data_IF_914197466933
#
_entry.id   IF_914197466933
#
_cell.length_a   1.000
_cell.length_b   1.000
_cell.length_c   1.000
_cell.angle_alpha   90.00
_cell.angle_beta   90.00
_cell.angle_gamma   90.00
#
_symmetry.space_group_name_H-M   'P 1'
#
loop_
_entity.id
_entity.type
_entity.pdbx_description
1 polymer ?
#
# COMPACT_ATOMS: atom_id res chain seq x y z
N UNK A 1 -81.87 11.59 45.39
CA UNK A 1 -80.87 12.20 44.10
C UNK A 1 -81.96 13.37 43.60
N UNK A 2 -81.90 14.71 43.64
CA UNK A 2 -83.10 15.49 43.16
C UNK A 2 -82.14 15.98 41.69
N UNK A 3 -83.17 15.83 40.42
CA UNK A 3 -82.75 16.31 39.27
C UNK A 3 -82.91 17.39 39.17
N UNK A 4 -82.03 18.74 39.01
CA UNK A 4 -82.32 19.84 39.13
C UNK A 4 -83.01 20.22 37.49
N UNK A 5 -83.96 21.08 37.99
CA UNK A 5 -84.69 21.88 36.83
C UNK A 5 -84.07 21.92 35.42
N UNK A 6 -84.40 21.66 34.05
CA UNK A 6 -83.89 22.26 33.22
C UNK A 6 -83.52 23.39 32.60
N UNK A 7 -83.82 24.81 33.06
CA UNK A 7 -83.75 26.32 33.29
C UNK A 7 -82.47 26.17 34.30
N UNK A 8 -82.00 25.29 35.08
CA UNK A 8 -80.73 25.52 36.12
C UNK A 8 -79.51 24.92 35.26
N UNK A 9 -79.67 23.74 34.82
CA UNK A 9 -78.85 23.09 34.13
C UNK A 9 -77.99 24.15 32.95
N UNK A 10 -79.15 24.87 32.16
CA UNK A 10 -78.84 25.76 30.90
C UNK A 10 -78.20 26.96 31.67
N UNK A 11 -78.44 27.31 32.87
CA UNK A 11 -77.89 28.37 33.44
C UNK A 11 -76.77 28.28 33.99
N UNK A 12 -76.32 26.66 34.41
CA UNK A 12 -75.11 26.33 34.98
C UNK A 12 -74.04 26.14 33.83
N UNK A 13 -74.85 26.01 32.37
CA UNK A 13 -73.89 25.64 31.36
C UNK A 13 -73.30 26.68 30.65
N UNK A 14 -74.04 28.42 30.88
CA UNK A 14 -73.75 29.45 30.21
C UNK A 14 -72.57 29.97 31.82
N UNK A 15 -72.70 29.41 32.61
CA UNK A 15 -72.16 29.85 33.58
C UNK A 15 -70.55 29.20 33.77
N UNK A 16 -70.42 28.61 33.34
CA UNK A 16 -69.16 27.28 33.73
C UNK A 16 -67.87 27.83 32.84
N UNK A 17 -67.26 28.71 33.04
CA UNK A 17 -65.86 29.10 32.37
C UNK A 17 -64.90 27.88 31.90
N UNK A 18 -65.15 26.21 32.88
CA UNK A 18 -64.34 25.40 32.08
C UNK A 18 -64.18 25.20 30.49
N UNK A 19 -65.39 25.52 29.66
CA UNK A 19 -65.98 25.74 28.76
C UNK A 19 -64.84 26.55 27.84
N UNK A 20 -64.22 27.39 27.99
CA UNK A 20 -63.34 27.88 27.35
C UNK A 20 -61.95 27.52 27.35
N UNK A 21 -61.84 26.65 28.48
CA UNK A 21 -60.40 25.97 28.25
C UNK A 21 -60.08 24.62 27.00
N UNK A 22 -61.39 24.20 26.97
CA UNK A 22 -61.61 23.62 25.68
C UNK A 22 -61.67 23.27 25.13
N UNK A 23 -62.19 25.06 24.23
CA UNK A 23 -62.49 25.65 22.82
C UNK A 23 -60.27 26.58 22.94
N UNK A 24 -60.08 26.28 23.85
CA UNK A 24 -58.32 27.13 23.44
C UNK A 24 -57.81 26.45 23.21
N UNK A 25 -57.99 25.06 24.29
CA UNK A 25 -57.07 23.90 23.97
C UNK A 25 -57.28 23.52 22.42
N UNK A 26 -58.61 22.82 21.76
CA UNK A 26 -58.45 22.58 20.33
C UNK A 26 -58.28 23.75 19.48
N UNK A 27 -58.51 25.12 19.99
CA UNK A 27 -57.56 26.08 18.87
C UNK A 27 -56.03 25.59 18.97
N UNK A 28 -55.14 25.20 20.16
CA UNK A 28 -54.01 25.10 20.21
C UNK A 28 -53.28 23.93 19.80
N UNK A 29 -54.16 22.98 19.60
CA UNK A 29 -54.21 21.17 19.50
C UNK A 29 -53.72 21.43 17.90
N UNK A 30 -54.78 22.08 17.10
CA UNK A 30 -54.69 21.89 15.71
C UNK A 30 -52.91 22.25 15.09
N UNK A 31 -52.71 23.24 15.35
CA UNK A 31 -51.21 23.80 15.01
C UNK A 31 -50.41 22.77 15.76
N UNK A 32 -50.31 22.59 17.20
CA UNK A 32 -49.85 21.47 17.69
C UNK A 32 -49.68 20.28 17.09
N UNK A 33 -50.28 19.77 16.68
CA UNK A 33 -50.66 18.34 15.77
C UNK A 33 -50.08 18.51 14.60
N UNK A 34 -49.90 19.79 14.02
CA UNK A 34 -49.47 19.81 12.81
C UNK A 34 -48.05 20.27 12.43
N UNK A 35 -47.39 20.75 13.19
CA UNK A 35 -45.72 20.92 13.87
C UNK A 35 -45.19 19.57 14.39
N UNK A 36 -46.12 18.83 14.90
CA UNK A 36 -46.05 17.08 15.26
C UNK A 36 -45.83 16.73 13.84
N UNK A 37 -46.54 16.56 13.05
CA UNK A 37 -47.04 15.97 11.71
C UNK A 37 -45.77 16.48 10.91
N UNK A 38 -45.51 17.30 10.62
CA UNK A 38 -44.54 17.87 9.47
C UNK A 38 -42.87 17.26 10.60
N UNK A 39 -42.69 17.64 12.00
CA UNK A 39 -41.52 16.67 11.81
C UNK A 39 -41.38 15.14 11.57
N UNK A 40 -43.07 14.46 11.92
CA UNK A 40 -42.85 13.21 11.41
C UNK A 40 -43.17 12.92 10.22
N UNK A 41 -43.18 13.55 9.05
CA UNK A 41 -42.83 13.65 7.35
C UNK A 41 -41.27 14.22 7.02
N UNK A 42 -41.08 14.88 7.84
CA UNK A 42 -39.64 15.75 7.62
C UNK A 42 -38.27 14.37 8.03
N UNK A 43 -38.96 13.49 9.43
CA UNK A 43 -37.86 12.17 9.51
C UNK A 43 -38.14 11.35 8.61
N UNK A 44 -39.57 10.59 7.95
CA UNK A 44 -39.52 9.83 6.72
C UNK A 44 -38.68 10.09 5.66
N UNK A 45 -38.95 11.40 5.34
CA UNK A 45 -37.96 12.14 4.17
C UNK A 45 -36.62 11.98 4.36
N UNK A 46 -36.07 12.44 5.32
CA UNK A 46 -34.74 12.31 6.15
C UNK A 46 -34.44 10.43 5.93
N UNK A 47 -35.09 9.94 6.30
CA UNK A 47 -34.87 8.42 6.08
C UNK A 47 -34.87 7.48 4.91
N UNK A 48 -35.43 8.19 3.95
CA UNK A 48 -36.05 7.54 2.63
C UNK A 48 -34.59 8.41 2.20
N UNK A 49 -34.02 9.73 2.25
CA UNK A 49 -32.86 10.40 1.68
C UNK A 49 -31.46 9.35 2.20
N UNK A 50 -31.21 8.95 3.61
CA UNK A 50 -30.29 8.17 3.84
C UNK A 50 -30.34 6.90 3.60
N UNK A 51 -31.58 6.27 3.08
CA UNK A 51 -31.37 4.64 2.30
C UNK A 51 -31.11 4.48 0.94
N UNK A 52 -31.81 6.24 0.53
CA UNK A 52 -31.39 6.28 -1.15
C UNK A 52 -29.99 6.60 -1.28
N UNK A 53 -29.26 7.51 -0.51
CA UNK A 53 -27.78 7.93 -0.27
C UNK A 53 -26.85 6.56 -0.31
N UNK A 54 -27.41 5.64 0.44
CA UNK A 54 -26.33 4.70 1.03
C UNK A 54 -26.75 3.59 -0.36
N UNK A 55 -27.89 3.37 -0.81
CA UNK A 55 -27.99 2.90 -2.14
C UNK A 55 -27.04 2.95 -3.05
N UNK A 56 -26.93 4.50 -3.63
CA UNK A 56 -26.43 4.78 -5.06
C UNK A 56 -24.87 4.65 -4.53
N UNK A 57 -24.84 5.02 -3.40
CA UNK A 57 -22.89 4.48 -2.84
C UNK A 57 -22.54 3.37 -2.91
N UNK A 58 -23.31 2.18 -2.67
CA UNK A 58 -23.20 0.76 -3.02
C UNK A 58 -23.19 0.64 -4.52
N UNK A 59 -24.22 1.40 -5.19
CA UNK A 59 -23.85 1.36 -6.97
C UNK A 59 -23.13 1.43 -7.54
N UNK A 60 -22.62 2.84 -7.05
CA UNK A 60 -21.09 3.61 -7.76
C UNK A 60 -20.19 2.73 -7.52
N UNK A 61 -19.82 2.43 -6.13
CA UNK A 61 -18.73 1.53 -6.35
C UNK A 61 -19.07 0.17 -6.97
N UNK A 62 -19.73 -0.23 -7.01
CA UNK A 62 -20.35 -1.54 -7.85
C UNK A 62 -19.45 -1.61 -9.22
N UNK A 63 -20.49 -0.37 -9.74
CA UNK A 63 -20.28 -0.09 -11.27
C UNK A 63 -19.02 0.65 -11.39
N UNK A 64 -18.05 0.96 -10.25
CA UNK A 64 -16.49 1.65 -10.72
C UNK A 64 -15.64 0.04 -10.86
N UNK A 65 -15.97 -0.68 -10.10
CA UNK A 65 -15.36 -2.04 -9.92
C UNK A 65 -15.63 -2.90 -11.39
N UNK A 66 -16.38 -2.55 -11.58
CA UNK A 66 -16.95 -3.59 -13.41
C UNK A 66 -16.58 -2.59 -14.08
N UNK A 67 -16.54 -1.14 -14.09
CA UNK A 67 -16.72 -0.20 -15.22
C UNK A 67 -15.54 -1.24 -16.09
N UNK A 68 -14.08 -1.53 -16.37
CA UNK A 68 -13.44 -2.39 -16.88
C UNK A 68 -13.65 -3.10 -17.55
N UNK A 69 -14.85 -4.13 -17.27
CA UNK A 69 -15.12 -5.38 -18.11
C UNK A 69 -16.62 -5.29 -18.68
N UNK A 70 -17.42 -4.10 -17.98
CA UNK A 70 -18.37 -4.56 -19.14
C UNK A 70 -18.58 -3.03 -19.80
N UNK A 71 -19.76 -2.97 -20.47
CA UNK A 71 -20.26 -2.18 -21.72
C UNK A 71 -21.05 -0.74 -20.69
N UNK A 72 -20.93 0.51 -21.15
CA UNK A 72 -21.62 1.48 -20.23
C UNK A 72 -23.34 1.66 -19.97
N UNK A 73 -24.42 0.71 -20.88
CA UNK A 73 -25.42 0.06 -21.40
C UNK A 73 -25.16 -1.44 -19.95
N UNK A 74 -24.60 -1.91 -19.88
CA UNK A 74 -24.39 -2.69 -18.53
C UNK A 74 -24.25 -2.05 -17.59
N UNK A 75 -23.17 -1.74 -17.48
CA UNK A 75 -23.12 -0.75 -15.74
C UNK A 75 -24.54 0.11 -16.02
N UNK A 76 -24.78 0.57 -16.40
CA UNK A 76 -26.41 1.57 -15.86
C UNK A 76 -27.28 0.72 -15.87
N UNK A 77 -28.07 -0.80 -16.52
CA UNK A 77 -28.81 -1.65 -16.41
C UNK A 77 -28.31 -2.66 -14.55
N UNK A 78 -27.57 -2.61 -14.79
CA UNK A 78 -26.56 -3.25 -13.55
C UNK A 78 -26.95 -2.37 -12.69
N UNK A 79 -26.38 -0.82 -12.54
CA UNK A 79 -26.88 -0.13 -11.35
C UNK A 79 -28.06 0.10 -11.01
N UNK A 80 -28.67 0.35 -11.87
CA UNK A 80 -29.95 0.42 -11.53
C UNK A 80 -31.21 -0.59 -10.90
N UNK A 81 -30.18 -1.91 -11.73
CA UNK A 81 -30.87 -2.77 -10.68
C UNK A 81 -30.69 -3.36 -9.30
N UNK A 82 -28.98 -2.83 -8.85
CA UNK A 82 -28.49 -3.03 -7.98
C UNK A 82 -29.54 -1.88 -6.83
N UNK A 83 -29.34 -0.48 -7.22
CA UNK A 83 -30.43 0.09 -6.34
C UNK A 83 -31.36 0.07 -5.72
N UNK A 84 -32.08 -0.47 -6.90
CA UNK A 84 -33.50 -1.28 -6.32
C UNK A 84 -33.86 -2.29 -5.30
N UNK A 85 -32.67 -3.11 -5.84
CA UNK A 85 -32.64 -4.25 -4.82
C UNK A 85 -32.20 -3.93 -3.59
N UNK A 86 -31.78 -2.72 -3.58
CA UNK A 86 -30.99 -2.53 -1.71
C UNK A 86 -31.84 -1.48 -1.48
N UNK A 87 -32.89 -0.75 -1.98
CA UNK A 87 -33.49 -0.06 -1.61
C UNK A 87 -35.01 -0.44 -0.58
N UNK A 88 -35.05 -0.32 0.56
CA UNK A 88 -36.33 -0.25 1.42
C UNK A 88 -37.47 -0.99 0.35
N UNK A 89 -38.93 -0.91 0.81
CA UNK A 89 -40.01 -1.19 -0.14
C UNK A 89 -40.68 -0.15 -0.30
N UNK A 90 -40.56 0.86 0.78
CA UNK A 90 -41.13 2.17 1.35
C UNK A 90 -40.64 2.90 0.29
N UNK A 91 -39.35 3.18 0.45
CA UNK A 91 -38.01 4.11 -0.58
C UNK A 91 -38.13 3.72 -2.24
N UNK A 92 -38.36 2.46 -2.42
CA UNK A 92 -38.51 1.89 -3.52
C UNK A 92 -39.94 2.22 -4.48
N UNK A 93 -41.02 2.23 -3.55
CA UNK A 93 -42.12 2.54 -4.46
C UNK A 93 -42.13 3.79 -5.07
N UNK A 94 -41.38 4.57 -3.86
CA UNK A 94 -41.31 5.97 -4.01
C UNK A 94 -39.86 7.12 -4.91
N UNK A 95 -39.23 5.78 -5.37
CA UNK A 95 -37.77 6.11 -6.36
C UNK A 95 -38.31 6.35 -8.05
N UNK A 96 -38.38 7.55 -8.01
CA UNK A 96 -38.29 8.91 -9.24
C UNK A 96 -37.31 8.19 -10.23
N UNK A 97 -36.37 9.39 -11.27
CA UNK A 97 -35.65 9.08 -11.97
C UNK A 97 -33.87 8.62 -11.02
N UNK A 98 -33.34 7.91 -12.11
CA UNK A 98 -32.41 7.44 -11.76
C UNK A 98 -31.21 7.66 -12.97
N UNK A 99 -30.07 8.31 -12.83
CA UNK A 99 -29.38 8.86 -14.01
C UNK A 99 -27.95 7.99 -13.39
N UNK A 100 -27.23 7.38 -14.64
CA UNK A 100 -26.16 7.03 -14.20
C UNK A 100 -25.03 7.68 -15.45
N UNK A 101 -24.44 8.33 -15.18
CA UNK A 101 -23.25 8.92 -15.84
C UNK A 101 -21.76 8.55 -16.05
N UNK A 102 -21.73 8.05 -17.40
CA UNK A 102 -20.16 7.67 -16.91
C UNK A 102 -19.26 7.93 -18.25
N UNK A 103 -18.14 8.62 -17.65
CA UNK A 103 -16.97 9.17 -18.18
C UNK A 103 -15.79 8.23 -17.95
N UNK A 104 -15.28 7.60 -19.61
CA UNK A 104 -14.22 7.09 -19.69
C UNK A 104 -12.92 7.65 -19.62
N UNK A 105 -13.08 8.94 -20.11
CA UNK A 105 -12.11 9.64 -20.40
C UNK A 105 -11.28 9.97 -19.19
N UNK A 106 -11.93 10.76 -18.04
CA UNK A 106 -12.22 11.43 -16.81
C UNK A 106 -12.31 9.63 -15.71
N UNK A 107 -12.50 8.47 -16.38
CA UNK A 107 -12.44 7.08 -15.33
C UNK A 107 -13.65 7.60 -14.17
N UNK A 108 -14.55 8.57 -14.37
CA UNK A 108 -15.35 8.63 -13.10
C UNK A 108 -17.02 8.22 -13.64
N UNK A 109 -18.06 7.58 -12.50
CA UNK A 109 -19.13 7.16 -12.38
C UNK A 109 -19.88 8.27 -11.52
N UNK A 110 -20.59 9.16 -12.13
CA UNK A 110 -21.72 9.44 -11.21
C UNK A 110 -23.49 9.24 -11.20
N UNK A 111 -23.97 9.18 -9.71
CA UNK A 111 -25.35 8.54 -10.00
C UNK A 111 -26.00 9.87 -9.02
N UNK A 112 -26.93 10.39 -9.91
CA UNK A 112 -27.60 10.98 -9.71
C UNK A 112 -29.30 10.02 -9.32
N UNK A 113 -30.25 10.23 -7.96
CA UNK A 113 -30.89 9.47 -7.85
C UNK A 113 -31.77 10.41 -7.38
N UNK A 114 -33.72 10.59 -7.32
CA UNK A 114 -34.50 10.83 -6.56
C UNK A 114 -35.81 10.12 -5.65
N UNK A 115 -36.81 10.56 -5.45
CA UNK A 115 -37.35 10.05 -4.72
C UNK A 115 -38.48 10.87 -3.87
N UNK A 116 -39.65 10.35 -4.05
CA UNK A 116 -40.71 11.71 -3.74
C UNK A 116 -41.69 11.01 -2.97
N UNK A 117 -41.08 11.65 -1.69
CA UNK A 117 -41.87 10.54 -0.63
C UNK A 117 -43.26 11.28 0.51
N UNK A 118 -44.25 10.72 0.27
CA UNK A 118 -45.44 11.22 0.40
C UNK A 118 -46.06 11.28 1.93
N UNK A 119 -46.26 12.56 1.81
CA UNK A 119 -46.74 13.35 3.44
C UNK A 119 -48.03 12.34 3.70
N UNK A 120 -47.69 12.62 5.51
CA UNK A 120 -49.18 12.20 5.71
C UNK A 120 -49.89 13.31 6.71
N UNK A 121 -49.48 14.09 7.62
CA UNK A 121 -50.20 15.07 7.83
C UNK A 121 -50.32 16.80 6.86
N UNK A 122 -48.66 16.54 6.58
CA UNK A 122 -48.60 18.26 5.52
C UNK A 122 -48.74 17.53 4.50
N UNK A 123 -49.71 16.94 4.05
CA UNK A 123 -50.81 16.83 3.13
C UNK A 123 -51.96 17.45 2.95
N UNK A 124 -52.37 17.74 4.78
CA UNK A 124 -53.63 18.65 4.84
C UNK A 124 -53.21 20.62 5.13
N UNK A 125 -52.13 20.74 4.80
CA UNK A 125 -51.46 22.34 4.68
C UNK A 125 -51.14 22.04 2.87
N UNK A 126 -51.70 21.33 2.12
CA UNK A 126 -51.15 21.62 0.62
C UNK A 126 -50.03 20.62 -0.03
N UNK A 127 -49.28 20.11 1.42
CA UNK A 127 -48.07 19.27 1.18
C UNK A 127 -47.95 17.99 0.47
N UNK A 128 -47.97 17.59 -0.81
CA UNK A 128 -48.59 15.94 -0.56
C UNK A 128 -47.23 15.21 -0.62
N UNK A 129 -46.08 15.55 -1.00
CA UNK A 129 -45.00 15.19 -1.23
C UNK A 129 -43.71 16.28 -0.98
N UNK A 130 -42.98 15.19 -0.42
CA UNK A 130 -41.47 15.77 -0.05
C UNK A 130 -40.70 15.37 -1.02
N UNK A 131 -40.38 16.00 -2.35
CA UNK A 131 -38.43 15.63 -3.06
C UNK A 131 -37.20 15.46 -2.42
N UNK A 132 -37.27 14.25 -2.70
CA UNK A 132 -35.59 14.39 -1.96
C UNK A 132 -34.46 14.08 -2.82
N UNK A 133 -33.43 14.35 -3.58
CA UNK A 133 -32.32 13.86 -3.95
C UNK A 133 -31.05 13.56 -4.01
N UNK A 134 -29.98 13.04 -3.85
CA UNK A 134 -28.92 12.94 -3.50
C UNK A 134 -28.58 12.12 -5.01
N UNK A 135 -26.98 12.29 -5.01
CA UNK A 135 -25.78 12.06 -5.06
C UNK A 135 -24.26 11.56 -5.34
N UNK A 136 -23.86 10.42 -6.04
CA UNK A 136 -22.72 9.58 -5.18
C UNK A 136 -21.91 9.67 -6.82
N UNK A 137 -20.14 10.08 -6.22
CA UNK A 137 -19.38 9.62 -7.08
C UNK A 137 -18.51 8.65 -6.70
N UNK A 138 -18.24 7.78 -8.26
CA UNK A 138 -17.18 7.04 -7.48
C UNK A 138 -15.81 7.21 -8.98
N UNK A 139 -14.81 6.69 -8.76
CA UNK A 139 -13.50 6.90 -9.54
C UNK A 139 -12.95 5.51 -9.77
N UNK A 140 -12.55 4.85 -11.05
CA UNK A 140 -12.03 3.67 -11.31
C UNK A 140 -10.64 3.55 -11.96
N UNK A 141 -9.74 2.93 -11.41
CA UNK A 141 -8.54 2.54 -12.33
C UNK A 141 -7.38 3.87 -11.74
N UNK A 142 -8.46 4.66 -11.36
CA UNK A 142 -6.94 6.12 -11.36
C UNK A 142 -5.75 6.13 -10.88
N UNK A 143 -5.91 5.24 -9.59
CA UNK A 143 -4.77 4.95 -8.63
C UNK A 143 -3.33 4.62 -9.51
N UNK A 144 -2.54 5.09 -9.70
CA UNK A 144 -1.13 4.51 -10.24
C UNK A 144 -0.73 3.29 -9.02
N UNK A 145 0.07 2.99 -9.06
CA UNK A 145 0.87 2.47 -8.16
C UNK A 145 1.86 1.80 -8.26
N UNK A 146 3.08 2.25 -8.01
CA UNK A 146 4.38 1.59 -7.72
C UNK A 146 4.94 0.85 -6.67
N UNK A 147 5.45 -0.32 -6.83
CA UNK A 147 5.32 -1.05 -5.91
C UNK A 147 7.09 -2.04 -6.04
N UNK A 148 7.74 -2.12 -4.67
CA UNK A 148 8.98 -2.49 -4.50
C UNK A 148 8.61 -3.55 -3.70
N UNK A 149 9.42 -4.93 -4.32
CA UNK A 149 9.72 -6.12 -3.81
C UNK A 149 11.20 -6.42 -3.27
N UNK A 150 11.10 -6.04 -2.24
CA UNK A 150 12.60 -6.19 -1.43
C UNK A 150 12.90 -7.70 -0.72
N UNK A 151 13.46 -8.50 -1.36
CA UNK A 151 13.06 -9.67 -1.10
C UNK A 151 14.74 -10.77 -0.90
N UNK A 152 14.12 -10.97 0.65
CA UNK A 152 15.45 -11.58 0.92
C UNK A 152 16.18 -12.87 0.35
N UNK A 153 17.43 -12.84 -0.23
CA UNK A 153 17.87 -13.82 -0.77
C UNK A 153 19.25 -14.10 -0.27
N UNK A 154 19.66 -14.31 0.93
CA UNK A 154 20.16 -14.76 1.79
C UNK A 154 20.44 -16.41 2.30
N UNK A 155 21.33 -16.87 2.65
CA UNK A 155 21.33 -18.32 2.95
C UNK A 155 20.37 -18.67 4.34
N UNK A 156 19.93 -17.92 4.92
CA UNK A 156 18.98 -18.68 5.83
C UNK A 156 17.76 -18.87 5.11
N UNK A 157 17.35 -18.20 3.56
CA UNK A 157 16.09 -18.74 2.68
C UNK A 157 16.15 -20.04 2.45
N UNK A 158 17.65 -21.03 2.71
CA UNK A 158 17.87 -22.18 1.86
C UNK A 158 16.46 -22.89 3.17
N UNK A 159 16.85 -23.03 4.11
CA UNK A 159 15.83 -23.66 5.00
C UNK A 159 14.22 -23.57 5.14
N UNK A 160 13.45 -24.59 5.57
CA UNK A 160 12.30 -24.86 6.02
C UNK A 160 11.38 -24.47 4.84
N UNK A 161 11.85 -24.30 3.52
CA UNK A 161 10.89 -24.08 2.16
C UNK A 161 10.50 -22.65 2.02
N UNK A 162 11.24 -21.60 2.79
CA UNK A 162 11.38 -20.36 2.91
C UNK A 162 11.68 -19.89 1.41
N UNK A 163 12.52 -20.16 0.82
CA UNK A 163 12.70 -19.32 -0.76
C UNK A 163 11.63 -20.10 -1.68
N UNK A 164 11.15 -21.17 -1.76
CA UNK A 164 9.77 -21.87 -2.30
C UNK A 164 8.80 -20.98 -1.93
N UNK A 165 8.60 -20.71 -0.85
CA UNK A 165 6.98 -20.26 -0.37
C UNK A 165 7.45 -18.67 -0.84
N UNK A 166 8.40 -17.70 -0.50
CA UNK A 166 8.67 -16.84 -1.32
C UNK A 166 8.37 -16.60 -2.64
N UNK A 167 8.77 -17.36 -3.16
CA UNK A 167 8.80 -17.23 -4.87
C UNK A 167 6.82 -17.25 -5.08
N UNK A 168 6.37 -18.21 -4.45
CA UNK A 168 5.07 -18.37 -4.91
C UNK A 168 4.36 -17.14 -4.30
N UNK A 169 4.38 -16.96 -3.12
CA UNK A 169 3.60 -15.82 -2.68
C UNK A 169 3.84 -14.13 -3.65
N UNK A 170 5.33 -13.98 -4.17
CA UNK A 170 5.64 -13.15 -5.14
C UNK A 170 4.87 -13.52 -6.01
N UNK A 171 4.79 -14.19 -7.06
CA UNK A 171 3.93 -14.45 -8.23
C UNK A 171 2.44 -14.59 -7.60
N UNK A 172 2.00 -14.87 -6.98
CA UNK A 172 0.64 -14.80 -6.46
C UNK A 172 0.54 -13.22 -5.94
N UNK A 173 1.34 -12.24 -5.61
CA UNK A 173 0.81 -11.05 -5.89
C UNK A 173 0.80 -10.58 -6.87
N UNK A 174 1.87 -10.79 -7.81
CA UNK A 174 2.17 -10.02 -9.11
C UNK A 174 0.43 -10.49 -9.88
N UNK A 175 0.26 -11.50 -9.88
CA UNK A 175 -0.39 -12.28 -10.75
C UNK A 175 -1.80 -11.38 -10.21
N UNK A 176 -2.16 -10.97 -9.12
CA UNK A 176 -3.72 -10.44 -8.21
C UNK A 176 -3.61 -8.93 -8.85
N UNK A 177 -1.82 -8.12 -8.90
CA UNK A 177 -1.52 -7.01 -9.54
C UNK A 177 -1.89 -6.37 -10.86
N UNK A 178 -1.33 -7.96 -11.95
CA UNK A 178 -1.72 -8.21 -12.87
C UNK A 178 -3.22 -8.23 -13.18
N UNK A 179 -4.12 -8.56 -12.50
CA UNK A 179 -5.72 -8.96 -12.93
C UNK A 179 -6.77 -7.71 -12.55
N UNK A 180 -5.84 -6.98 -11.68
CA UNK A 180 -6.05 -5.67 -11.10
C UNK A 180 -5.77 -3.77 -12.21
N UNK A 181 -4.81 -4.27 -12.50
CA UNK A 181 -3.99 -3.42 -13.64
C UNK A 181 -4.76 -3.20 -14.81
N UNK A 182 -5.25 -1.93 -15.30
CA UNK A 182 -6.08 -1.63 -16.65
C UNK A 182 -5.34 -1.37 -17.91
N UNK A 183 -4.25 -0.52 -17.52
CA UNK A 183 -3.15 -0.59 -18.88
C UNK A 183 -1.80 -0.81 -17.96
N UNK A 184 -0.84 -0.64 -19.12
CA UNK A 184 0.60 -0.67 -18.44
C UNK A 184 1.19 0.09 -17.41
N UNK A 185 0.81 1.40 -17.66
CA UNK A 185 1.25 2.44 -16.70
C UNK A 185 0.06 2.71 -15.69
N UNK A 186 -0.20 1.86 -15.16
CA UNK A 186 -1.58 2.13 -13.71
C UNK A 186 -0.25 1.17 -12.71
N UNK A 187 0.11 -0.05 -13.16
CA UNK A 187 0.47 -0.82 -12.27
C UNK A 187 2.26 -1.42 -12.47
N UNK A 188 3.23 -0.73 -11.37
CA UNK A 188 4.86 -1.05 -11.85
C UNK A 188 5.32 -1.37 -11.33
N UNK A 189 5.76 -3.02 -10.95
CA UNK A 189 6.39 -3.77 -9.99
C UNK A 189 8.23 -3.53 -10.14
N UNK A 190 8.65 -3.47 -9.10
CA UNK A 190 10.32 -3.39 -8.97
C UNK A 190 10.50 -4.87 -8.00
N UNK A 191 11.77 -5.63 -8.47
CA UNK A 191 12.19 -6.72 -7.57
C UNK A 191 13.55 -6.61 -7.40
N UNK A 192 13.50 -6.38 -5.65
CA UNK A 192 15.23 -6.30 -5.74
C UNK A 192 15.46 -7.53 -4.26
N UNK A 193 16.14 -8.36 -5.14
CA UNK A 193 16.98 -9.39 -4.05
C UNK A 193 18.00 -8.61 -3.38
N UNK A 194 18.25 -8.93 -2.49
CA UNK A 194 19.52 -8.28 -1.64
C UNK A 194 20.07 -9.56 -0.78
N UNK A 195 21.32 -9.29 -0.27
CA UNK A 195 21.85 -10.13 0.64
C UNK A 195 23.02 -9.18 1.20
N UNK A 196 24.40 -9.18 1.55
CA UNK A 196 24.93 -8.20 2.17
C UNK A 196 25.13 -7.10 1.07
N UNK A 197 25.01 -7.78 -0.44
CA UNK A 197 24.83 -6.52 -1.34
C UNK A 197 23.98 -6.53 -2.67
N UNK A 198 23.30 -6.10 -3.37
CA UNK A 198 22.73 -5.70 -4.28
C UNK A 198 23.23 -6.21 -5.92
N UNK A 199 22.53 -6.89 -6.92
CA UNK A 199 23.05 -6.74 -8.19
C UNK A 199 22.29 -6.57 -8.73
N UNK A 200 22.68 -5.48 -10.04
CA UNK A 200 22.04 -4.52 -11.14
C UNK A 200 22.77 -5.06 -12.41
N UNK A 201 22.24 -4.14 -13.73
CA UNK A 201 22.43 -4.61 -14.90
C UNK A 201 24.23 -4.00 -15.39
N UNK A 202 24.99 -4.98 -15.91
CA UNK A 202 25.95 -4.39 -16.21
C UNK A 202 26.46 -3.63 -17.34
N UNK A 203 25.20 -2.97 -17.89
CA UNK A 203 24.99 -2.04 -18.88
C UNK A 203 25.41 -0.64 -18.15
N UNK A 204 25.32 -0.37 -16.98
CA UNK A 204 25.48 0.81 -16.06
C UNK A 204 27.41 0.77 -15.42
N UNK A 205 28.30 -0.15 -16.30
CA UNK A 205 29.30 0.24 -16.51
C UNK A 205 29.69 1.51 -16.59
N UNK A 206 29.27 2.14 -17.44
CA UNK A 206 29.89 3.57 -17.60
C UNK A 206 29.06 4.74 -16.92
N UNK A 207 28.25 4.55 -15.96
CA UNK A 207 27.72 5.62 -15.51
C UNK A 207 28.47 6.15 -13.89
N UNK A 208 28.55 7.22 -14.22
CA UNK A 208 29.27 8.57 -13.52
C UNK A 208 29.15 7.91 -11.49
N UNK A 209 27.48 7.70 -11.57
CA UNK A 209 27.50 7.45 -10.21
C UNK A 209 27.35 5.96 -9.26
N UNK A 210 28.34 5.42 -9.94
CA UNK A 210 29.36 4.36 -9.85
C UNK A 210 30.80 4.52 -9.20
N UNK A 211 31.37 4.09 -8.30
CA UNK A 211 32.33 3.92 -8.13
C UNK A 211 33.12 2.61 -7.64
N UNK A 212 34.52 2.44 -8.91
CA UNK A 212 35.37 1.30 -8.60
C UNK A 212 36.65 1.45 -7.93
N UNK A 213 37.37 2.10 -6.75
CA UNK A 213 37.75 2.32 -5.92
C UNK A 213 37.34 1.85 -4.49
N UNK A 214 37.88 0.55 -4.82
CA UNK A 214 37.57 -0.10 -3.36
C UNK A 214 38.69 0.28 -2.61
N UNK A 215 38.42 0.84 -1.26
CA UNK A 215 39.13 1.03 -0.26
C UNK A 215 39.61 0.15 0.91
N UNK A 216 39.25 -1.21 0.53
CA UNK A 216 39.14 -1.78 1.86
C UNK A 216 40.49 -3.06 1.99
N UNK A 217 41.65 -2.66 2.56
CA UNK A 217 42.41 -3.66 3.43
C UNK A 217 42.37 -4.54 4.09
N UNK A 218 42.78 -5.68 3.47
CA UNK A 218 42.24 -6.87 4.47
C UNK A 218 43.73 -7.31 5.26
N UNK A 219 43.45 -7.85 6.56
CA UNK A 219 44.99 -8.37 7.23
C UNK A 219 44.96 -10.27 7.51
N UNK A 220 45.91 -10.55 7.12
CA UNK A 220 45.84 -12.06 7.14
C UNK A 220 46.97 -12.16 8.57
N UNK A 221 46.03 -13.25 9.05
CA UNK A 221 46.77 -13.54 10.56
C UNK A 221 46.93 -15.61 10.42
N UNK A 222 47.43 -16.07 11.32
CA UNK A 222 47.29 -17.12 11.47
C UNK A 222 46.42 -17.83 12.66
N UNK A 223 45.66 -18.36 12.70
CA UNK A 223 45.12 -19.44 13.89
C UNK A 223 45.97 -20.02 14.58
N UNK A 224 45.71 -20.78 15.57
CA UNK A 224 46.12 -21.71 16.95
C UNK A 224 46.65 -22.83 16.01
N UNK A 225 46.06 -23.20 14.97
CA UNK A 225 46.03 -24.40 13.81
C UNK A 225 47.19 -24.56 12.83
N UNK A 226 47.66 -22.83 12.35
CA UNK A 226 48.33 -22.67 11.22
C UNK A 226 47.47 -22.03 10.12
N UNK A 227 46.29 -22.18 10.23
CA UNK A 227 45.66 -22.09 9.06
C UNK A 227 45.39 -20.55 8.59
N UNK A 228 45.63 -19.92 8.07
CA UNK A 228 45.30 -18.34 7.39
C UNK A 228 43.93 -17.69 7.46
N UNK A 229 43.76 -17.24 7.99
CA UNK A 229 42.15 -15.98 8.25
C UNK A 229 42.60 -14.65 7.78
N UNK A 230 41.93 -14.21 7.34
CA UNK A 230 41.40 -13.03 6.29
C UNK A 230 40.31 -12.34 7.04
N UNK A 231 40.46 -10.97 7.46
CA UNK A 231 39.81 -9.83 7.96
C UNK A 231 40.22 -8.73 7.27
N UNK A 232 38.86 -7.93 7.43
CA UNK A 232 38.78 -6.75 6.95
C UNK A 232 39.70 -5.78 7.98
N UNK A 233 40.38 -5.30 7.61
CA UNK A 233 41.46 -4.05 8.75
C UNK A 233 40.49 -3.37 9.69
N UNK A 234 40.50 -3.25 10.86
CA UNK A 234 39.80 -2.39 11.70
C UNK A 234 38.23 -3.03 12.10
N UNK A 235 38.04 -4.20 11.01
CA UNK A 235 36.26 -4.66 11.17
C UNK A 235 36.87 -6.07 11.71
N UNK A 236 35.03 -6.63 12.24
CA UNK A 236 35.15 -8.05 12.30
C UNK A 236 34.58 -8.94 11.59
N UNK A 237 34.74 -8.10 9.91
CA UNK A 237 34.17 -9.12 8.25
C UNK A 237 35.09 -9.75 8.26
N UNK A 238 34.96 -11.20 7.80
CA UNK A 238 36.00 -12.52 7.76
C UNK A 238 35.99 -12.03 6.60
N UNK A 239 36.98 -12.56 5.53
CA UNK A 239 37.15 -12.74 4.19
C UNK A 239 37.09 -13.99 4.06
N UNK A 240 36.03 -15.13 3.43
CA UNK A 240 36.07 -16.32 2.44
C UNK A 240 37.04 -16.25 1.56
N UNK A 241 36.33 -15.54 0.71
CA UNK A 241 36.96 -15.48 -0.87
C UNK A 241 38.04 -14.98 -0.88
N UNK A 242 39.46 -15.69 -1.04
CA UNK A 242 41.22 -14.75 -1.17
C UNK A 242 41.05 -14.69 -2.47
N UNK A 243 40.63 -15.01 -3.62
CA UNK A 243 40.89 -15.39 -5.06
C UNK A 243 41.29 -13.75 -5.87
N UNK A 244 40.92 -12.86 -4.63
CA UNK A 244 41.03 -11.32 -5.58
C UNK A 244 41.86 -10.65 -4.95
N UNK A 245 42.58 -10.99 -3.78
CA UNK A 245 43.30 -10.65 -2.77
C UNK A 245 44.94 -11.13 -3.02
N UNK A 246 45.61 -10.11 -2.81
CA UNK A 246 47.02 -10.12 -2.87
C UNK A 246 47.76 -10.02 -1.66
N UNK A 247 48.95 -10.64 -1.20
CA UNK A 247 49.29 -10.15 0.53
C UNK A 247 50.96 -10.27 0.21
N UNK A 248 51.27 -9.78 1.16
CA UNK A 248 52.88 -9.32 1.98
C UNK A 248 53.16 -10.35 2.15
N UNK A 249 55.09 -10.56 2.22
CA UNK A 249 55.10 -11.30 3.61
C UNK A 249 54.67 -10.77 5.15
N UNK A 250 54.06 -9.95 5.80
CA UNK A 250 54.05 -9.35 7.01
C UNK A 250 52.61 -9.38 7.05
N UNK A 251 51.60 -9.78 5.68
CA UNK A 251 50.29 -10.26 5.76
C UNK A 251 49.64 -9.01 5.84
N UNK A 252 49.98 -8.04 5.17
CA UNK A 252 48.80 -7.12 4.77
C UNK A 252 48.55 -7.69 3.41
N UNK A 253 47.10 -7.56 3.20
CA UNK A 253 46.85 -7.65 1.82
C UNK A 253 45.96 -6.79 1.16
N UNK A 254 45.78 -6.60 -0.08
CA UNK A 254 44.90 -5.92 -0.88
C UNK A 254 44.42 -6.72 -1.68
N UNK A 255 43.30 -5.99 -2.29
CA UNK A 255 42.07 -6.28 -3.39
C UNK A 255 42.79 -5.82 -4.43
N UNK A 256 42.99 -7.25 -5.50
CA UNK A 256 43.46 -6.60 -7.09
C UNK A 256 42.95 -5.58 -7.54
N UNK A 257 43.19 -5.20 -8.33
CA UNK A 257 42.74 -3.82 -8.78
C UNK A 257 41.50 -4.43 -9.45
N UNK A 258 40.37 -3.70 -8.92
CA UNK A 258 38.86 -3.26 -9.45
C UNK A 258 38.60 -2.50 -10.60
N UNK A 259 37.96 -3.13 -11.61
CA UNK A 259 37.98 -2.26 -12.93
C UNK A 259 36.56 -2.24 -13.47
N UNK A 260 36.40 -1.20 -14.07
CA UNK A 260 34.76 -1.37 -15.01
C UNK A 260 34.75 -2.67 -15.55
N UNK A 261 35.64 -2.86 -16.82
CA UNK A 261 35.92 -4.10 -17.88
C UNK A 261 35.86 -5.57 -16.41
N UNK A 262 36.09 -5.67 -15.27
CA UNK A 262 35.94 -6.98 -14.53
C UNK A 262 34.70 -7.03 -13.91
N UNK A 263 34.20 -5.71 -13.58
CA UNK A 263 32.73 -5.17 -12.56
C UNK A 263 31.64 -6.31 -13.90
N UNK A 264 32.13 -6.28 -15.06
CA UNK A 264 30.85 -6.02 -16.04
C UNK A 264 31.11 -7.96 -16.60
N UNK A 265 31.95 -8.22 -16.04
CA UNK A 265 32.18 -9.70 -16.47
C UNK A 265 30.96 -10.72 -16.14
N UNK A 266 30.64 -12.09 -16.88
CA UNK A 266 30.22 -12.28 -16.02
C UNK A 266 29.95 -13.23 -14.34
N UNK A 267 28.40 -13.26 -14.15
CA UNK A 267 28.39 -13.38 -12.70
C UNK A 267 29.10 -12.25 -11.85
N UNK A 268 29.31 -10.89 -12.24
CA UNK A 268 29.78 -10.06 -11.55
C UNK A 268 28.27 -8.71 -12.00
N UNK A 269 28.52 -7.45 -11.16
CA UNK A 269 27.15 -6.39 -11.17
C UNK A 269 26.89 -6.23 -9.96
N UNK A 270 27.63 -6.45 -8.74
CA UNK A 270 27.48 -5.91 -7.72
C UNK A 270 27.67 -4.50 -7.35
N UNK A 271 26.76 -4.34 -6.26
CA UNK A 271 27.07 -3.06 -5.68
C UNK A 271 26.97 -3.62 -3.92
N UNK A 272 27.84 -2.74 -3.27
CA UNK A 272 27.81 -2.60 -1.99
C UNK A 272 27.34 -1.38 -1.32
N UNK A 273 27.08 -1.24 0.06
CA UNK A 273 26.87 0.05 0.56
C UNK A 273 27.92 1.42 0.55
N UNK A 274 26.95 2.24 0.11
CA UNK A 274 27.94 3.48 0.08
C UNK A 274 28.39 3.91 1.30
N UNK A 275 28.86 5.00 1.42
CA UNK A 275 29.40 5.70 3.01
C UNK A 275 28.39 6.06 3.58
N UNK A 276 28.35 5.83 4.80
CA UNK A 276 27.72 6.67 5.75
C UNK A 276 27.64 8.15 6.16
N UNK A 277 26.60 8.83 6.09
CA UNK A 277 25.23 8.86 5.94
C UNK A 277 24.63 8.40 4.19
N UNK A 278 25.19 8.14 3.55
CA UNK A 278 24.36 7.94 1.85
C UNK A 278 23.80 6.81 1.92
N UNK A 279 24.69 5.36 2.27
CA UNK A 279 23.82 3.79 2.72
C UNK A 279 22.33 3.85 2.99
N UNK A 280 21.86 5.04 3.63
CA UNK A 280 20.25 5.40 4.00
C UNK A 280 19.43 6.52 3.75
N UNK A 281 20.34 7.40 2.66
CA UNK A 281 19.49 7.76 1.83
C UNK A 281 19.34 7.75 0.35
N UNK A 282 18.25 8.66 -0.46
CA UNK A 282 18.18 8.11 -2.40
C UNK A 282 19.01 9.53 -2.72
N UNK A 283 18.98 9.18 -4.31
CA UNK A 283 19.70 10.18 -4.87
C UNK A 283 20.72 10.65 -4.26
N UNK A 284 21.46 11.54 -5.23
CA UNK A 284 22.54 12.53 -4.98
C UNK A 284 22.89 13.08 -5.86
N UNK A 285 23.80 14.07 -5.50
CA UNK A 285 24.67 14.71 -7.33
C UNK A 285 26.09 13.53 -7.82
N UNK A 286 26.41 12.41 -7.06
CA UNK A 286 27.39 11.81 -6.54
C UNK A 286 28.81 11.96 -7.34
N UNK A 287 29.05 13.00 -6.64
CA UNK A 287 30.35 13.89 -6.89
C UNK A 287 31.56 13.31 -6.20
N UNK A 288 31.45 13.17 -5.37
CA UNK A 288 32.19 12.33 -4.74
C UNK A 288 31.62 10.88 -4.10
N UNK A 289 33.21 9.84 -4.04
CA UNK A 289 33.20 8.52 -4.11
C UNK A 289 32.08 8.25 -3.05
N UNK A 290 32.02 8.90 -2.30
CA UNK A 290 31.16 8.82 -0.68
C UNK A 290 29.75 8.48 -1.22
N UNK A 291 29.24 9.33 -2.35
CA UNK A 291 28.31 9.10 -2.82
C UNK A 291 27.31 8.77 -3.50
N UNK A 292 28.92 7.96 -4.51
CA UNK A 292 28.90 6.79 -5.51
C UNK A 292 28.36 5.80 -4.99
N UNK A 293 27.68 5.12 -5.69
CA UNK A 293 27.78 3.55 -5.54
C UNK A 293 28.88 2.72 -5.74
N UNK A 294 28.75 1.48 -4.60
CA UNK A 294 30.54 0.81 -4.74
C UNK A 294 29.90 -0.46 -5.28
N UNK A 295 30.34 -0.34 -6.59
CA UNK A 295 30.87 -1.57 -7.54
C UNK A 295 31.94 -2.30 -6.76
N UNK A 296 31.65 -3.50 -6.61
CA UNK A 296 32.29 -4.40 -5.81
C UNK A 296 32.31 -5.68 -6.76
N UNK A 297 33.06 -6.80 -6.13
CA UNK A 297 33.24 -8.01 -6.28
C UNK A 297 31.79 -8.75 -5.30
N UNK A 298 31.25 -9.55 -6.37
CA UNK A 298 30.15 -10.29 -5.73
C UNK A 298 30.56 -11.16 -4.60
N UNK A 299 30.02 -11.02 -3.79
CA UNK A 299 29.76 -12.12 -2.39
C UNK A 299 29.30 -13.27 -3.02
N UNK A 300 28.48 -13.46 -3.74
CA UNK A 300 27.54 -14.29 -4.08
C UNK A 300 27.30 -14.29 -5.21
N UNK A 301 27.72 -15.03 -6.63
CA UNK A 301 27.76 -14.91 -8.13
C UNK A 301 26.36 -15.35 -8.31
N UNK A 302 25.24 -16.04 -7.36
CA UNK A 302 23.80 -16.61 -7.86
C UNK A 302 23.09 -15.21 -7.24
N UNK A 303 23.77 -14.16 -6.88
CA UNK A 303 22.66 -13.54 -6.44
C UNK A 303 21.78 -12.68 -7.44
N UNK A 304 20.53 -12.71 -7.36
CA UNK A 304 19.36 -12.46 -8.60
C UNK A 304 19.68 -11.40 -8.80
N UNK A 305 19.41 -10.81 -10.07
CA UNK A 305 20.13 -9.00 -10.46
C UNK A 305 18.37 -8.12 -9.65
N UNK A 306 18.43 -6.83 -9.82
CA UNK A 306 17.51 -5.98 -9.38
C UNK A 306 16.84 -6.16 -11.23
N UNK A 307 15.57 -6.04 -10.98
CA UNK A 307 14.46 -5.58 -11.78
C UNK A 307 13.46 -4.44 -11.35
N UNK A 308 14.07 -3.07 -12.46
CA UNK A 308 13.31 -2.05 -12.52
C UNK A 308 11.49 -2.13 -12.12
N UNK A 309 11.29 -0.72 -11.69
CA UNK A 309 9.55 -0.87 -12.34
C UNK A 309 9.33 -0.75 -13.82
N UNK A 310 8.41 -2.21 -13.56
CA UNK A 310 7.90 -2.69 -14.62
C UNK A 310 6.13 -3.11 -14.67
N UNK A 311 5.76 -3.33 -16.13
CA UNK A 311 4.45 -3.68 -15.47
C UNK A 311 4.67 -5.16 -17.04
N UNK A 312 5.60 -5.71 -17.06
CA UNK A 312 6.12 -6.97 -17.56
C UNK A 312 5.81 -8.01 -17.04
N UNK A 313 4.38 -8.33 -16.61
CA UNK A 313 3.76 -9.76 -15.44
C UNK A 313 4.97 -10.88 -16.16
N UNK A 314 5.04 -11.00 -17.12
CA UNK A 314 5.51 -12.88 -17.26
C UNK A 314 7.38 -12.13 -16.76
N UNK A 315 7.78 -11.29 -17.68
CA UNK A 315 9.08 -11.28 -16.84
C UNK A 315 9.71 -10.86 -15.68
N UNK A 316 8.52 -10.13 -14.61
CA UNK A 316 8.43 -10.50 -13.37
C UNK A 316 8.71 -11.44 -12.57
N UNK A 317 7.34 -12.48 -13.47
CA UNK A 317 7.63 -14.30 -13.18
C UNK A 317 8.01 -14.93 -13.11
N UNK A 318 8.93 -14.65 -14.06
CA UNK A 318 10.37 -15.26 -14.90
C UNK A 318 11.52 -15.00 -13.84
N UNK A 319 11.26 -13.55 -13.43
CA UNK A 319 12.41 -13.06 -12.62
C UNK A 319 12.54 -13.62 -11.40
N UNK A 320 11.45 -13.60 -10.54
CA UNK A 320 11.24 -14.34 -9.58
C UNK A 320 12.01 -15.85 -8.99
N UNK A 321 11.74 -16.59 -10.03
CA UNK A 321 12.33 -17.93 -10.11
C UNK A 321 13.73 -17.70 -10.42
N UNK A 322 14.38 -16.75 -10.78
CA UNK A 322 16.00 -16.68 -10.60
C UNK A 322 16.63 -16.63 -9.44
N UNK A 323 16.11 -15.96 -8.55
CA UNK A 323 16.35 -15.63 -6.64
C UNK A 323 16.95 -17.35 -6.71
N UNK A 324 18.23 -17.20 -5.62
CA UNK A 324 18.71 -18.48 -4.91
C UNK A 324 19.48 -18.08 -4.13
N UNK A 325 18.91 -18.45 -2.73
CA UNK A 325 19.55 -17.98 -1.52
C UNK A 325 21.06 -18.70 -1.65
N UNK A 326 21.70 -17.37 -0.57
CA UNK A 326 23.45 -17.19 -0.83
C UNK A 326 23.82 -16.27 0.28
N UNK A 327 24.40 -16.05 0.93
CA UNK A 327 25.36 -15.42 1.71
C UNK A 327 25.17 -14.77 3.08
N UNK A 328 25.04 -13.91 3.37
CA UNK A 328 24.55 -12.93 4.77
C UNK A 328 23.89 -12.26 4.10
N UNK A 329 23.41 -11.45 5.75
CA UNK A 329 22.04 -10.60 5.98
C UNK A 329 22.50 -9.01 5.95
N UNK A 330 21.85 -8.21 5.17
CA UNK A 330 22.31 -6.76 4.84
C UNK A 330 21.02 -5.84 4.65
N UNK A 331 20.08 -5.80 5.36
CA UNK A 331 18.69 -5.36 5.78
C UNK A 331 18.52 -4.33 5.08
N UNK A 332 19.36 -3.12 5.24
CA UNK A 332 19.67 -1.74 4.93
C UNK A 332 19.82 -1.44 3.60
N UNK A 333 20.66 -2.54 2.88
CA UNK A 333 20.78 -2.09 1.18
C UNK A 333 19.82 -2.58 0.44
N UNK A 334 19.03 -3.86 1.33
CA UNK A 334 17.72 -3.93 0.35
C UNK A 334 16.35 -2.95 0.43
N UNK A 335 16.68 -1.99 1.88
CA UNK A 335 15.72 -1.21 1.86
C UNK A 335 15.82 0.14 1.15
N UNK A 336 17.29 0.30 1.16
CA UNK A 336 17.77 1.40 0.27
C UNK A 336 17.54 1.24 -1.35
N UNK A 337 18.08 0.49 -1.78
CA UNK A 337 18.01 -0.12 -3.10
C UNK A 337 16.20 -0.43 -3.79
N UNK A 338 15.43 -0.69 -2.27
CA UNK A 338 14.22 -0.54 -2.97
C UNK A 338 13.63 0.87 -3.06
N UNK A 339 13.80 1.82 -2.01
CA UNK A 339 13.76 3.20 -2.65
C UNK A 339 14.33 3.71 -3.26
N UNK A 340 15.26 3.08 -4.02
CA UNK A 340 15.86 3.93 -5.28
C UNK A 340 15.28 3.15 -6.57
N UNK A 341 14.35 2.24 -6.41
CA UNK A 341 13.79 2.19 -7.39
C UNK A 341 12.13 2.54 -7.68
N UNK A 342 11.97 3.51 -6.67
CA UNK A 342 10.59 3.91 -6.21
C UNK A 342 10.45 5.22 -6.56
N UNK A 343 12.28 6.01 -7.02
CA UNK A 343 12.13 7.09 -7.11
C UNK A 343 12.40 7.37 -8.36
N UNK A 344 12.58 8.97 -8.92
CA UNK A 344 13.32 9.01 -10.48
C UNK A 344 14.60 9.13 -10.69
N UNK A 345 14.92 9.28 -9.58
CA UNK A 345 16.45 9.28 -8.87
C UNK A 345 17.41 8.56 -9.78
N UNK A 346 18.31 8.78 -10.25
CA UNK A 346 19.65 7.37 -10.38
C UNK A 346 19.89 6.74 -9.34
N UNK A 347 19.46 5.47 -9.58
CA UNK A 347 20.29 4.83 -10.57
C UNK A 347 18.83 4.47 -11.72
N UNK A 348 17.31 4.66 -10.96
CA UNK A 348 16.63 3.85 -11.93
C UNK A 348 15.53 5.12 -12.21
N UNK A 349 15.45 5.75 -13.10
CA UNK A 349 14.65 6.76 -13.53
C UNK A 349 13.25 6.19 -14.15
N UNK A 350 12.98 4.96 -14.10
CA UNK A 350 11.40 4.73 -14.57
C UNK A 350 10.78 4.89 -13.35
N UNK A 351 10.47 4.99 -12.30
CA UNK A 351 10.00 5.64 -11.58
C UNK A 351 9.18 7.23 -11.54
N UNK A 352 7.38 7.69 -11.56
CA UNK A 352 7.00 8.50 -11.51
C UNK A 352 7.81 10.01 -10.24
N UNK A 353 7.16 10.77 -10.12
CA UNK A 353 7.67 11.76 -9.20
C UNK A 353 6.58 11.94 -8.27
N UNK A 354 6.57 11.51 -6.90
CA UNK A 354 5.98 11.65 -5.90
C UNK A 354 4.53 12.69 -5.85
N UNK A 355 5.14 14.06 -6.49
CA UNK A 355 3.97 14.95 -7.35
C UNK A 355 2.61 14.38 -8.17
N UNK A 356 3.20 13.07 -8.55
CA UNK A 356 1.92 12.79 -9.64
C UNK A 356 0.69 12.31 -9.77
N UNK A 357 -0.33 12.75 -9.56
CA UNK A 357 -1.19 13.00 -9.46
C UNK A 357 -2.39 11.15 -9.16
N UNK A 358 -2.41 11.05 -7.55
CA UNK A 358 -3.31 9.87 -7.60
C UNK A 358 -2.25 8.47 -7.69
N UNK A 359 -0.63 8.81 -7.49
CA UNK A 359 0.08 7.62 -7.35
C UNK A 359 0.46 7.40 -5.86
N UNK A 360 0.64 5.91 -5.53
CA UNK A 360 0.48 5.58 -4.73
C UNK A 360 1.86 4.61 -4.59
N UNK A 361 2.87 4.71 -3.59
CA UNK A 361 4.21 4.48 -3.19
C UNK A 361 4.20 2.98 -2.35
N UNK A 362 4.58 1.59 -2.70
CA UNK A 362 4.45 0.58 -1.51
C UNK A 362 6.05 -0.05 -1.61
N UNK A 363 6.35 -0.54 -0.58
CA UNK A 363 7.12 -1.00 -0.36
C UNK A 363 7.08 -2.31 0.42
N UNK A 364 7.32 -3.54 -0.13
CA UNK A 364 7.32 -4.86 0.61
C UNK A 364 9.21 -5.43 1.34
N UNK A 365 9.33 -4.99 2.48
CA UNK A 365 10.54 -5.29 2.56
C UNK A 365 9.98 -6.65 3.16
N UNK A 366 10.66 -8.22 3.03
CA UNK A 366 10.92 -9.30 3.72
C UNK A 366 12.61 -9.73 4.03
N UNK A 367 12.22 -10.35 4.89
CA UNK A 367 13.76 -10.88 5.50
C UNK A 367 13.32 -12.08 6.88
N UNK A 368 14.31 -13.50 6.30
CA UNK A 368 14.11 -14.19 7.33
C UNK A 368 15.31 -14.14 8.85
N UNK A 369 16.10 -13.08 9.18
CA UNK A 369 16.93 -13.20 9.63
C UNK A 369 17.31 -11.98 10.00
N UNK A 370 18.39 -11.80 11.45
CA UNK A 370 19.11 -10.81 11.81
C UNK A 370 20.06 -10.42 10.72
N UNK A 371 19.86 -8.84 10.77
CA UNK A 371 21.24 -8.19 9.71
C UNK A 371 22.82 -8.95 10.26
N UNK A 372 23.50 -9.35 10.15
CA UNK A 372 24.97 -9.96 10.04
C UNK A 372 26.08 -9.22 9.44
N UNK A 373 26.29 -9.13 8.16
CA UNK A 373 27.19 -8.16 7.75
C UNK A 373 27.06 -6.98 6.81
N UNK A 374 27.28 -5.77 6.73
CA UNK A 374 27.46 -4.51 5.86
C UNK A 374 28.67 -4.17 5.35
N UNK A 375 29.12 -3.43 4.07
CA UNK A 375 30.01 -3.16 3.99
C UNK A 375 31.25 -2.53 5.22
N UNK A 376 30.72 -1.73 6.28
CA UNK A 376 31.93 -1.09 7.57
C UNK A 376 31.77 -2.39 8.72
N UNK A 377 30.67 -3.41 8.78
CA UNK A 377 30.66 -4.17 10.41
C UNK A 377 29.96 -5.16 10.13
N UNK A 378 29.93 -6.82 10.76
CA UNK A 378 29.83 -7.81 10.74
C UNK A 378 28.99 -7.38 12.31
N UNK A 379 28.47 -6.58 12.72
CA UNK A 379 27.92 -6.39 14.33
C UNK A 379 26.31 -5.80 13.81
N UNK A 380 25.62 -7.13 14.54
CA UNK A 380 24.11 -6.76 13.46
C UNK A 380 23.07 -5.39 14.54
N UNK A 381 23.45 -4.86 15.36
CA UNK A 381 23.09 -3.93 16.18
C UNK A 381 23.24 -2.82 15.44
N UNK A 382 24.68 -2.50 14.65
CA UNK A 382 25.27 -1.47 14.32
C UNK A 382 24.48 -0.94 12.81
N UNK A 383 23.76 -2.30 12.29
CA UNK A 383 23.43 -2.22 10.77
C UNK A 383 22.02 -2.15 10.87
N UNK A 384 21.29 -3.12 12.26
CA UNK A 384 19.71 -2.81 12.63
C UNK A 384 19.79 -0.85 12.96
N UNK A 385 20.96 0.19 12.93
CA UNK A 385 20.50 1.13 13.18
C UNK A 385 20.70 1.74 11.84
N UNK A 386 21.20 1.33 11.39
CA UNK A 386 21.36 1.98 9.85
C UNK A 386 19.92 1.46 9.05
N UNK A 387 19.72 0.48 9.19
CA UNK A 387 17.84 -0.02 8.55
C UNK A 387 16.83 0.48 9.46
N UNK A 388 16.97 0.97 10.77
CA UNK A 388 16.09 1.95 11.58
C UNK A 388 16.22 3.38 10.17
N UNK A 389 17.20 3.98 10.19
CA UNK A 389 17.43 5.14 9.75
C UNK A 389 17.13 5.00 8.06
N UNK A 390 17.42 4.31 7.29
CA UNK A 390 16.01 3.75 6.07
C UNK A 390 15.52 3.71 5.65
N UNK A 391 14.60 3.21 6.59
CA UNK A 391 13.11 2.61 7.08
C UNK A 391 12.14 4.27 7.23
N UNK A 392 12.84 5.05 8.20
CA UNK A 392 12.48 6.31 8.31
C UNK A 392 12.15 7.27 7.65
N UNK A 393 13.82 7.15 6.96
CA UNK A 393 13.62 8.34 5.57
C UNK A 393 12.79 7.99 4.18
N UNK A 394 12.93 6.49 4.03
CA UNK A 394 11.68 5.88 2.93
C UNK A 394 10.02 6.22 3.71
N UNK A 395 9.71 6.32 5.03
CA UNK A 395 8.23 7.00 5.53
C UNK A 395 8.30 8.40 5.19
N UNK A 396 8.77 9.11 5.72
CA UNK A 396 9.27 10.76 5.04
C UNK A 396 9.13 10.75 3.35
N UNK A 397 9.61 10.27 2.83
CA UNK A 397 9.62 10.30 1.24
C UNK A 397 7.52 10.25 0.95
N UNK A 398 7.30 9.11 1.83
CA UNK A 398 5.92 8.97 1.06
C UNK A 398 5.29 7.73 0.88
N UNK A 399 6.45 6.78 1.27
CA UNK A 399 6.76 5.70 0.68
C UNK A 399 5.58 4.79 2.00
N UNK A 400 4.53 4.03 2.02
CA UNK A 400 3.90 2.60 2.32
C UNK A 400 4.98 1.49 2.14
N UNK A 401 5.52 1.37 3.71
CA UNK A 401 6.41 0.22 4.38
C UNK A 401 5.68 -0.61 4.64
N UNK A 402 5.54 -1.92 4.19
CA UNK A 402 4.76 -3.25 4.84
C UNK A 402 6.08 -3.70 5.09
N UNK A 403 5.91 -4.56 6.29
CA UNK A 403 7.39 -5.58 6.43
C UNK A 403 7.01 -6.91 7.13
N UNK A 404 7.80 -7.45 6.56
CA UNK A 404 7.36 -9.27 6.94
C UNK A 404 8.54 -9.93 7.38
N UNK A 405 8.48 -10.72 8.80
CA UNK A 405 8.90 -11.26 9.40
C UNK A 405 9.13 -12.50 9.41
N UNK A 406 9.69 -13.50 8.61
CA UNK A 406 9.81 -15.20 8.51
C UNK A 406 10.39 -16.30 9.02
N UNK A 407 9.79 -16.46 10.05
CA UNK A 407 9.81 -17.36 10.96
C UNK A 407 11.49 -16.62 12.33
N UNK A 408 12.19 -16.43 11.57
CA UNK A 408 13.36 -15.47 12.54
C UNK A 408 13.27 -14.11 11.66
N UNK A 409 14.41 -13.32 12.81
CA UNK A 409 14.78 -11.80 12.23
C UNK A 409 14.03 -11.29 13.52
N UNK A 410 14.90 -9.83 13.57
CA UNK A 410 14.57 -8.94 14.50
C UNK A 410 12.56 -8.32 14.29
N UNK A 411 12.13 -8.88 15.42
CA UNK A 411 10.79 -8.58 15.02
C UNK A 411 10.25 -6.83 15.44
N UNK A 412 11.55 -6.51 16.38
CA UNK A 412 11.37 -5.15 16.97
C UNK A 412 11.71 -3.99 15.78
N UNK A 413 12.86 -4.36 14.63
CA UNK A 413 13.17 -3.46 13.92
C UNK A 413 12.26 -3.47 12.91
N UNK A 414 11.57 -4.66 12.39
CA UNK A 414 10.26 -4.90 11.22
C UNK A 414 9.70 -4.08 11.46
N UNK A 415 9.23 -4.38 12.83
CA UNK A 415 7.52 -3.44 13.66
C UNK A 415 7.98 -1.94 13.25
N UNK A 416 9.29 -1.49 14.12
CA UNK A 416 9.40 0.19 13.67
C UNK A 416 9.61 0.29 11.97
N UNK A 417 10.08 -0.16 11.16
CA UNK A 417 10.07 -0.14 9.68
C UNK A 417 8.93 0.08 9.30
N UNK A 418 8.05 -0.56 9.85
CA UNK A 418 6.10 -0.35 8.87
C UNK A 418 5.38 1.05 9.00
N UNK A 419 5.16 1.16 8.46
CA UNK A 419 4.44 2.81 8.17
C UNK A 419 3.32 2.89 9.42
N UNK A 420 2.34 1.56 9.54
CA UNK A 420 1.82 1.69 10.57
C UNK A 420 1.79 0.19 11.32
N UNK A 421 1.16 -0.02 12.70
CA UNK A 421 1.23 -1.70 13.38
C UNK A 421 0.42 -2.42 11.82
N UNK A 422 -0.36 -2.59 11.80
CA UNK A 422 -0.81 -3.28 10.47
C UNK A 422 -0.36 -3.52 9.14
N UNK A 423 0.56 -2.93 8.79
CA UNK A 423 1.64 -3.48 7.84
C UNK A 423 2.73 -4.24 8.15
N UNK A 424 2.61 -4.41 9.57
CA UNK A 424 4.04 -5.58 10.16
C UNK A 424 3.23 -7.12 9.91
N UNK A 425 3.79 -7.80 9.10
CA UNK A 425 3.24 -9.41 9.67
C UNK A 425 4.87 -10.16 10.09
N UNK A 426 3.92 -10.71 11.15
CA UNK A 426 4.84 -12.03 11.76
C UNK A 426 4.59 -13.32 11.30
N UNK A 427 5.11 -14.40 10.55
CA UNK A 427 4.95 -15.55 9.74
C UNK A 427 5.55 -16.71 10.51
N UNK A 428 5.07 -17.23 11.42
CA UNK A 428 5.95 -18.63 11.89
C UNK A 428 6.38 -19.56 11.22
N UNK A 429 5.50 -19.94 9.88
CA UNK A 429 5.36 -20.69 8.99
C UNK A 429 5.43 -20.31 7.62
N UNK A 430 6.07 -20.67 6.30
CA UNK A 430 6.16 -20.31 5.29
C UNK A 430 5.29 -20.47 4.04
N UNK A 431 4.30 -21.41 4.66
CA UNK A 431 2.87 -20.91 3.93
C UNK A 431 2.47 -20.28 4.17
N UNK A 432 2.22 -19.36 5.40
CA UNK A 432 1.57 -18.37 5.45
C UNK A 432 1.99 -17.04 4.57
N UNK A 433 3.02 -17.46 3.89
CA UNK A 433 3.30 -15.73 2.85
C UNK A 433 2.57 -15.51 1.80
N UNK A 434 1.52 -16.68 1.41
CA UNK A 434 0.95 -16.56 0.33
C UNK A 434 -0.56 -15.86 -0.24
N UNK A 435 -0.80 -16.30 1.46
CA UNK A 435 -2.07 -15.63 2.18
C UNK A 435 -1.62 -14.33 2.51
N UNK A 436 -0.66 -13.79 3.22
CA UNK A 436 -0.15 -12.74 3.73
C UNK A 436 -0.11 -11.67 2.24
N UNK A 437 0.75 -11.93 0.96
CA UNK A 437 0.83 -11.40 0.01
C UNK A 437 -0.31 -10.99 -1.06
N UNK A 438 -1.31 -11.98 -0.77
CA UNK A 438 -2.91 -11.46 -1.03
C UNK A 438 -3.25 -10.64 -0.45
N UNK A 439 -3.29 -10.85 0.99
CA UNK A 439 -3.81 -9.43 1.41
C UNK A 439 -3.57 -7.94 1.10
N UNK A 440 -2.23 -7.81 1.22
CA UNK A 440 -1.50 -7.18 0.83
C UNK A 440 -1.89 -6.25 -0.66
N UNK A 441 -1.73 -7.43 -1.92
CA UNK A 441 -2.86 -7.27 -3.03
C UNK A 441 -3.77 -6.73 -3.44
N UNK A 442 -4.82 -7.28 -2.36
CA UNK A 442 -5.98 -7.08 -2.39
C UNK A 442 -6.18 -5.09 -1.94
N UNK A 443 -5.41 -5.65 -0.62
CA UNK A 443 -5.70 -3.71 0.26
C UNK A 443 -4.84 -2.46 -0.81
N UNK A 444 -3.75 -3.02 -1.54
CA UNK A 444 -2.92 -1.85 -2.20
C UNK A 444 -3.67 -1.50 -3.53
N UNK A 445 -4.60 -2.48 -4.29
CA UNK A 445 -5.09 -2.77 -5.22
C UNK A 445 -7.05 -2.02 -5.21
N UNK A 446 -7.22 -1.78 -3.94
CA UNK A 446 -8.61 -1.84 -3.55
C UNK A 446 -8.88 -0.11 -4.46
N UNK A 447 -9.81 -0.79 -4.97
CA UNK A 447 -11.39 0.64 -5.56
C UNK A 447 -11.39 1.88 -4.23
N UNK A 448 -11.62 2.69 -4.09
CA UNK A 448 -12.23 3.73 -2.70
C UNK A 448 -12.89 4.67 -3.67
N UNK A 449 -14.57 5.07 -2.74
CA UNK A 449 -14.80 6.39 -3.43
C UNK A 449 -14.11 7.50 -2.90
N UNK A 450 -14.39 8.22 -3.72
CA UNK A 450 -13.98 9.92 -4.08
C UNK A 450 -15.20 10.42 -2.97
N UNK A 451 -14.70 11.49 -2.44
CA UNK A 451 -16.19 11.86 -1.56
C UNK A 451 -15.89 13.50 -1.94
#
# INVERSE_FOLDING_TARGET
>A
MKIGSLPEMIRRFHRDQRGNFLMLFGLVLVPLMGVVGVAIDYSRASNARQALSSAIDSAALMAARDAQKLTDGQIRTRANAWIRDNLPPDVKSQLGNTTVTIDRTARTIKIDADANVPTTISSVLGMSNIPVSTNSHSTWGTNKIELALVLDNTGSMSSSGKMTALKQASKDLINIMKDAAIDAEQIKISIVPFNTQVKIDRSFKDESWLSYTPTRNVTRTKDSWGNYRYRVTGTNITVYDTSNLTCDSSGSCKYKTFTKSIWSTANQGCISDRDQDYDVKDGGAYVTSAQQYRAFWCSQTSLAQIMPLTSDWDALNAHVDTMTPAGNTNVTIGAAWGWATLTPETPFTTAKPKTEPQLKKHMILLTDGDNTENWFTATGSDIDDRTKKACTNIKADGINLYTIRVINGDADLLRNCATKPEMYYDVQNAAQLSPIFKAIAAEISAVRLTQ
#
